data_IF_988313826416
#
_entry.id   IF_988313826416
#
_cell.length_a   1.000
_cell.length_b   1.000
_cell.length_c   1.000
_cell.angle_alpha   90.00
_cell.angle_beta   90.00
_cell.angle_gamma   90.00
#
_symmetry.space_group_name_H-M   'P 1'
#
loop_
_entity.id
_entity.type
_entity.pdbx_description
1 polymer ?
#
# COMPACT_ATOMS: atom_id res chain seq x y z
N UNK A 1 -5.40 20.32 -1.27
CA UNK A 1 -6.12 20.59 -0.13
C UNK A 1 -5.81 18.94 0.64
N UNK A 2 -5.61 19.16 2.06
CA UNK A 2 -5.77 17.93 2.51
C UNK A 2 -6.73 17.51 3.61
N UNK A 3 -7.03 16.07 3.22
CA UNK A 3 -8.05 15.18 3.34
C UNK A 3 -8.03 14.40 4.14
N UNK A 4 -9.11 14.61 5.47
CA UNK A 4 -9.22 13.76 6.97
C UNK A 4 -10.03 12.96 6.90
N UNK A 5 -9.83 11.75 7.27
CA UNK A 5 -11.35 10.99 7.34
C UNK A 5 -11.17 10.16 9.15
N UNK A 6 -12.58 10.75 9.20
CA UNK A 6 -12.77 10.33 10.66
C UNK A 6 -13.67 9.47 10.89
N UNK A 7 -13.30 8.25 11.83
CA UNK A 7 -13.62 6.98 12.06
C UNK A 7 -14.49 7.20 13.26
N UNK A 8 -15.52 7.10 13.61
CA UNK A 8 -16.55 7.64 14.41
C UNK A 8 -17.06 5.80 14.88
N UNK A 9 -18.12 6.15 16.05
CA UNK A 9 -18.54 4.62 16.73
C UNK A 9 -19.96 5.33 17.36
N UNK A 10 -21.51 4.74 17.52
CA UNK A 10 -22.14 5.02 18.43
C UNK A 10 -22.58 4.31 19.74
N UNK A 11 -21.54 3.34 19.94
CA UNK A 11 -22.13 2.70 21.05
C UNK A 11 -21.59 3.32 22.22
N UNK A 12 -21.08 4.79 22.50
CA UNK A 12 -20.89 5.66 23.55
C UNK A 12 -21.94 6.91 23.24
N UNK A 13 -22.69 7.89 24.41
CA UNK A 13 -23.15 8.78 24.71
C UNK A 13 -22.48 9.61 23.87
N UNK A 14 -23.10 10.31 22.57
CA UNK A 14 -22.71 11.38 21.62
C UNK A 14 -22.15 12.88 22.19
N UNK A 15 -22.59 12.69 23.50
CA UNK A 15 -22.21 14.23 24.09
C UNK A 15 -20.77 14.23 24.86
N UNK A 16 -20.44 12.63 25.14
CA UNK A 16 -19.54 12.82 25.59
C UNK A 16 -18.27 11.91 24.46
N UNK A 17 -18.68 11.63 23.48
CA UNK A 17 -17.69 10.54 22.85
C UNK A 17 -18.37 11.51 21.28
N UNK A 18 -18.78 11.17 20.58
CA UNK A 18 -18.87 11.25 19.01
C UNK A 18 -19.01 13.22 18.81
N UNK A 19 -20.27 13.39 19.10
CA UNK A 19 -20.25 14.83 18.67
C UNK A 19 -19.18 15.76 19.54
N UNK A 20 -18.66 15.70 20.95
CA UNK A 20 -17.28 16.40 21.62
C UNK A 20 -16.32 16.22 20.71
N UNK A 21 -15.77 14.92 20.52
CA UNK A 21 -14.60 14.71 19.63
C UNK A 21 -14.68 15.69 18.04
N UNK A 22 -15.99 15.14 17.53
CA UNK A 22 -16.63 15.86 16.01
C UNK A 22 -16.69 17.56 16.24
N UNK A 23 -16.69 18.26 17.59
CA UNK A 23 -16.71 19.43 17.54
C UNK A 23 -15.23 20.09 17.94
N UNK A 24 -14.35 18.84 18.80
CA UNK A 24 -13.06 19.87 19.11
C UNK A 24 -12.28 19.24 17.77
N UNK A 25 -12.48 18.53 16.85
CA UNK A 25 -11.99 18.19 15.38
C UNK A 25 -12.13 19.21 15.06
N UNK A 26 -13.54 19.96 14.27
CA UNK A 26 -13.78 21.47 13.81
C UNK A 26 -13.46 22.30 14.35
N UNK A 27 -13.20 22.76 15.64
CA UNK A 27 -12.22 23.39 16.29
C UNK A 27 -10.67 23.55 15.76
N UNK A 28 -10.02 22.39 15.51
CA UNK A 28 -8.69 22.55 15.40
C UNK A 28 -8.56 22.71 13.88
N UNK A 29 -9.41 22.36 13.50
CA UNK A 29 -9.20 22.31 11.65
C UNK A 29 -9.83 24.12 11.47
N UNK A 30 -10.79 24.14 11.75
CA UNK A 30 -10.69 25.84 11.77
C UNK A 30 -10.06 26.61 12.51
N UNK A 31 -8.84 26.26 13.36
CA UNK A 31 -8.03 26.93 13.84
C UNK A 31 -6.89 27.08 13.16
N UNK A 32 -6.40 25.89 11.96
CA UNK A 32 -5.55 25.57 11.19
C UNK A 32 -5.73 26.34 9.88
N UNK A 33 -6.81 25.68 9.78
CA UNK A 33 -7.37 27.07 8.29
C UNK A 33 -7.01 28.36 8.56
N UNK A 34 -6.89 29.21 9.68
CA UNK A 34 -7.16 30.56 9.76
C UNK A 34 -5.62 30.89 9.63
N UNK A 35 -4.50 29.99 9.81
CA UNK A 35 -3.33 30.28 10.20
C UNK A 35 -2.24 29.97 9.32
N UNK A 36 -2.70 29.70 7.99
CA UNK A 36 -2.32 28.60 6.57
C UNK A 36 -2.89 29.30 5.50
N UNK A 37 -2.34 30.12 4.72
CA UNK A 37 -2.83 30.39 3.57
C UNK A 37 -2.70 29.70 2.29
N UNK A 38 -1.65 28.54 2.68
CA UNK A 38 -0.73 27.15 1.64
C UNK A 38 -1.79 26.29 1.76
N UNK A 39 -2.15 26.39 2.94
CA UNK A 39 -2.30 24.52 3.18
C UNK A 39 -4.27 24.70 4.01
N UNK A 40 -4.71 24.40 2.57
CA UNK A 40 -6.82 23.94 3.19
C UNK A 40 -6.84 22.78 3.55
N UNK A 41 -7.32 22.41 4.94
CA UNK A 41 -7.37 21.33 5.32
C UNK A 41 -8.97 20.87 5.40
N UNK A 42 -9.71 19.95 4.72
CA UNK A 42 -11.11 19.19 4.70
C UNK A 42 -11.32 17.80 5.27
N UNK A 43 -12.05 18.40 6.13
CA UNK A 43 -12.69 16.98 6.86
C UNK A 43 -13.11 16.59 6.33
N UNK A 44 -13.29 14.70 5.87
CA UNK A 44 -14.18 14.41 5.69
C UNK A 44 -15.04 13.41 6.80
N UNK A 45 -16.52 13.80 7.21
CA UNK A 45 -16.89 12.62 8.15
C UNK A 45 -17.98 11.45 7.09
N UNK A 46 -17.49 10.75 7.21
CA UNK A 46 -18.42 9.55 6.36
C UNK A 46 -19.53 9.36 6.58
N UNK A 47 -20.62 9.51 6.68
CA UNK A 47 -22.20 9.18 6.86
C UNK A 47 -21.92 8.03 5.59
N UNK A 48 -22.31 7.28 6.07
CA UNK A 48 -22.72 5.59 5.02
C UNK A 48 -23.47 5.64 3.59
N UNK A 49 -23.76 6.86 3.44
CA UNK A 49 -24.50 7.10 2.23
C UNK A 49 -24.39 9.00 1.54
N UNK A 50 -23.23 9.34 2.13
CA UNK A 50 -23.02 10.56 1.16
C UNK A 50 -22.51 10.46 -0.13
N UNK A 51 -23.32 11.17 -0.95
CA UNK A 51 -23.11 11.42 -2.54
C UNK A 51 -22.93 9.81 -3.20
N UNK A 52 -23.38 8.74 -2.88
CA UNK A 52 -23.04 7.77 -4.06
C UNK A 52 -25.14 7.13 -4.55
N UNK A 53 -25.16 7.20 -5.44
CA UNK A 53 -26.52 6.87 -5.93
C UNK A 53 -26.55 5.55 -6.06
N UNK A 54 -27.58 4.80 -5.59
CA UNK A 54 -28.14 3.39 -6.43
C UNK A 54 -27.74 2.85 -4.43
N UNK A 55 -27.59 1.41 -4.98
CA UNK A 55 -27.34 0.31 -3.59
C UNK A 55 -25.97 0.42 -3.86
N UNK A 56 -24.77 1.08 -2.91
CA UNK A 56 -23.71 0.95 -3.21
C UNK A 56 -22.98 -0.03 -2.22
N UNK A 57 -22.04 -0.85 -2.13
CA UNK A 57 -21.32 -1.26 -1.23
C UNK A 57 -20.61 -0.80 -0.11
N UNK A 58 -20.81 -0.03 0.89
CA UNK A 58 -20.67 0.70 2.61
C UNK A 58 -19.54 0.64 2.85
N UNK A 59 -19.02 -0.76 2.43
CA UNK A 59 -17.88 -1.15 3.48
C UNK A 59 -16.78 -1.10 2.05
N UNK A 60 -17.17 -1.05 0.86
CA UNK A 60 -15.84 -0.75 -0.51
C UNK A 60 -16.23 0.57 -0.25
N UNK A 61 -16.51 1.43 -0.14
CA UNK A 61 -16.91 3.02 -0.43
C UNK A 61 -16.23 3.53 0.81
N UNK A 62 -16.05 2.76 2.25
CA UNK A 62 -15.32 3.45 3.02
C UNK A 62 -14.09 3.16 3.10
N UNK A 63 -13.81 1.97 2.69
CA UNK A 63 -12.40 1.95 2.38
C UNK A 63 -11.61 3.06 1.33
N UNK A 64 -12.52 2.81 0.31
CA UNK A 64 -11.84 3.96 -0.98
C UNK A 64 -11.44 4.88 0.11
N UNK A 65 -12.42 5.65 0.25
CA UNK A 65 -12.75 7.31 0.97
C UNK A 65 -11.15 6.98 1.96
N UNK A 66 -11.14 5.80 3.02
CA UNK A 66 -9.95 6.09 3.57
C UNK A 66 -8.66 5.61 2.78
N UNK A 67 -8.59 5.57 1.83
CA UNK A 67 -7.06 4.85 0.87
C UNK A 67 -6.89 6.66 0.06
N UNK A 68 -7.91 7.23 0.02
CA UNK A 68 -8.16 9.10 -0.30
C UNK A 68 -8.04 10.16 0.49
N UNK A 69 -7.77 9.29 1.86
CA UNK A 69 -7.08 10.12 2.68
C UNK A 69 -6.15 10.63 3.01
N UNK A 70 -5.49 11.51 3.50
CA UNK A 70 -3.93 11.75 3.96
C UNK A 70 -4.14 11.51 5.44
N UNK A 71 -4.84 11.93 6.38
CA UNK A 71 -4.65 11.82 7.91
C UNK A 71 -5.93 10.69 8.39
N UNK A 72 -5.49 9.99 8.95
CA UNK A 72 -7.03 9.00 9.52
C UNK A 72 -7.50 9.14 10.85
N UNK A 73 -8.12 9.42 11.26
CA UNK A 73 -8.51 9.63 13.11
C UNK A 73 -9.47 8.98 13.49
N UNK A 74 -9.59 8.27 14.57
CA UNK A 74 -11.14 7.29 14.84
C UNK A 74 -11.10 7.09 16.61
N UNK A 75 -12.13 7.21 16.49
CA UNK A 75 -12.68 7.08 18.57
C UNK A 75 -12.20 5.43 18.70
N UNK A 76 -11.43 5.14 19.31
CA UNK A 76 -10.58 4.02 19.81
C UNK A 76 -11.02 3.97 21.43
N UNK A 77 -12.27 4.51 21.55
CA UNK A 77 -13.13 4.53 22.92
C UNK A 77 -13.26 2.51 23.38
N UNK A 78 -13.29 2.40 24.82
CA UNK A 78 -13.79 1.03 24.73
C UNK A 78 -15.34 0.91 25.04
N UNK A 79 -16.38 0.25 24.01
CA UNK A 79 -18.05 0.64 24.03
C UNK A 79 -18.96 -0.41 25.17
N UNK A 80 -17.54 -1.49 25.60
CA UNK A 80 -18.48 -1.76 26.75
C UNK A 80 -17.98 -2.09 28.36
N UNK A 81 -17.51 -0.42 28.52
CA UNK A 81 -16.41 -0.57 29.69
C UNK A 81 -16.96 -1.18 31.10
N UNK A 82 -15.88 -1.68 31.81
CA UNK A 82 -16.67 -2.22 32.99
C UNK A 82 -17.42 -1.24 33.99
N UNK A 83 -18.17 -1.75 34.85
CA UNK A 83 -19.40 -1.03 35.37
C UNK A 83 -19.10 -0.67 36.49
N UNK A 84 -19.06 0.22 37.35
CA UNK A 84 -19.25 0.50 38.96
C UNK A 84 -18.63 -0.53 40.19
N UNK A 85 -19.45 -1.45 39.98
CA UNK A 85 -20.01 -2.87 40.47
C UNK A 85 -18.59 -3.83 39.85
N UNK A 86 -18.54 -4.13 38.68
CA UNK A 86 -17.50 -4.86 37.75
C UNK A 86 -16.02 -4.31 37.87
N UNK A 87 -15.69 -3.06 38.66
CA UNK A 87 -14.31 -2.67 38.88
C UNK A 87 -14.11 -2.74 40.52
N UNK A 88 -15.20 -2.74 41.42
CA UNK A 88 -14.72 -3.15 42.76
C UNK A 88 -14.96 -4.49 42.75
N UNK A 89 -15.56 -5.62 42.05
CA UNK A 89 -15.41 -7.12 42.14
C UNK A 89 -14.34 -7.48 41.88
N UNK A 90 -13.40 -6.69 40.69
CA UNK A 90 -12.04 -7.15 39.91
C UNK A 90 -11.13 -7.92 40.72
N UNK A 91 -10.35 -7.49 41.74
CA UNK A 91 -9.74 -8.08 42.46
C UNK A 91 -10.16 -9.47 43.21
N UNK A 92 -11.30 -9.54 43.25
CA UNK A 92 -12.19 -10.89 44.02
C UNK A 92 -12.67 -11.35 43.00
N UNK A 93 -13.17 -11.57 41.86
CA UNK A 93 -13.22 -12.17 40.70
C UNK A 93 -12.64 -11.99 38.92
N UNK A 94 -12.18 -12.69 38.66
CA UNK A 94 -11.64 -12.25 37.05
C UNK A 94 -12.85 -13.04 36.07
N UNK A 95 -13.62 -11.87 35.89
CA UNK A 95 -14.64 -11.65 34.66
C UNK A 95 -13.95 -11.85 33.39
N UNK A 96 -14.22 -13.18 32.67
CA UNK A 96 -13.98 -13.45 30.93
C UNK A 96 -14.28 -11.88 30.32
N UNK A 97 -14.38 -10.97 30.65
CA UNK A 97 -15.56 -9.78 30.17
C UNK A 97 -13.97 -9.00 29.11
N UNK A 98 -13.67 -9.36 28.09
CA UNK A 98 -13.34 -8.68 26.50
C UNK A 98 -13.78 -7.66 26.60
N UNK A 99 -12.60 -6.48 27.12
CA UNK A 99 -13.11 -4.78 26.93
C UNK A 99 -12.45 -5.37 25.41
N UNK A 100 -13.65 -4.25 24.25
CA UNK A 100 -13.23 -3.88 23.07
C UNK A 100 -13.55 -2.19 22.52
N UNK A 101 -13.11 -1.87 22.00
CA UNK A 101 -13.31 -0.46 21.12
C UNK A 101 -14.36 -1.00 19.48
N UNK A 102 -14.79 -0.11 19.29
CA UNK A 102 -16.06 -0.32 18.22
C UNK A 102 -15.22 -1.52 16.82
N UNK A 103 -16.01 -2.64 17.25
CA UNK A 103 -14.76 -3.30 15.63
C UNK A 103 -15.13 -3.07 14.14
N UNK A 104 -16.13 -1.66 13.98
CA UNK A 104 -16.06 -1.26 12.41
C UNK A 104 -14.60 -0.76 12.38
N UNK A 105 -14.75 0.67 13.51
CA UNK A 105 -13.38 1.43 13.36
C UNK A 105 -12.35 0.44 13.75
N UNK A 106 -12.34 -0.70 14.71
CA UNK A 106 -10.99 -1.18 14.49
C UNK A 106 -10.24 -1.46 12.93
N UNK A 107 -11.28 -2.25 12.55
CA UNK A 107 -11.11 -2.50 10.81
C UNK A 107 -10.88 -1.69 10.17
N UNK A 108 -11.41 -0.40 10.31
CA UNK A 108 -10.92 0.64 9.70
C UNK A 108 -9.58 1.23 9.50
N UNK A 109 -9.35 1.32 10.70
CA UNK A 109 -8.01 1.86 11.91
C UNK A 109 -7.23 0.84 11.17
N UNK A 110 -7.09 -0.75 10.99
CA UNK A 110 -6.16 -1.64 10.62
C UNK A 110 -6.09 -1.37 8.77
N UNK A 111 -7.13 -1.46 8.09
CA UNK A 111 -7.36 -0.83 6.92
C UNK A 111 -5.78 0.59 6.33
N UNK A 112 -6.51 1.56 7.54
CA UNK A 112 -5.86 2.84 7.96
C UNK A 112 -4.41 2.76 8.17
N UNK A 113 -3.83 1.96 8.88
CA UNK A 113 -2.56 1.74 9.39
C UNK A 113 -1.70 0.88 8.20
N UNK A 114 -2.58 -0.04 7.79
CA UNK A 114 -1.58 -0.79 6.20
C UNK A 114 -1.75 0.30 5.13
N UNK A 115 -2.50 1.37 5.21
CA UNK A 115 -2.60 1.66 3.80
C UNK A 115 -1.56 3.41 3.30
N UNK A 116 -1.77 3.95 4.80
CA UNK A 116 -1.67 5.46 5.27
C UNK A 116 -0.10 4.75 5.60
N UNK A 117 0.05 4.55 6.25
CA UNK A 117 1.41 4.05 8.07
C UNK A 117 0.85 4.70 9.22
N UNK A 118 1.43 4.12 10.23
CA UNK A 118 0.57 4.70 11.71
C UNK A 118 1.71 6.22 11.78
N UNK A 119 2.45 6.76 11.02
CA UNK A 119 2.72 8.34 11.43
C UNK A 119 1.34 9.36 10.79
N UNK A 120 0.52 8.79 10.36
CA UNK A 120 -0.47 9.30 9.88
C UNK A 120 -2.05 9.29 10.43
N UNK A 121 -2.28 8.43 11.54
CA UNK A 121 -2.98 8.13 12.33
C UNK A 121 -3.12 8.96 13.64
N UNK A 122 -4.59 9.39 14.01
CA UNK A 122 -4.31 9.79 15.28
C UNK A 122 -5.57 8.86 16.03
N UNK A 123 -5.21 8.15 16.91
CA UNK A 123 -6.42 7.24 17.76
C UNK A 123 -6.58 8.15 18.75
N UNK A 124 -7.86 8.66 19.27
CA UNK A 124 -8.96 9.52 20.17
C UNK A 124 -9.36 8.58 21.38
N UNK A 125 -9.03 8.90 22.84
CA UNK A 125 -10.25 8.03 23.75
C UNK A 125 -10.38 8.56 24.50
N UNK A 126 -11.86 8.28 25.23
CA UNK A 126 -11.99 8.59 26.44
C UNK A 126 -11.76 8.07 27.24
N UNK A 127 -10.97 8.39 28.55
CA UNK A 127 -10.01 7.78 29.44
C UNK A 127 -11.21 8.04 30.44
N UNK A 128 -12.70 8.30 30.33
CA UNK A 128 -13.57 8.48 31.73
C UNK A 128 -14.08 6.65 31.59
N UNK A 129 -14.36 6.26 30.20
CA UNK A 129 -14.95 4.77 30.02
C UNK A 129 -13.79 3.38 29.63
N UNK A 130 -12.25 4.17 29.70
CA UNK A 130 -11.36 3.16 29.12
C UNK A 130 -10.04 3.78 29.89
N UNK A 131 -9.25 2.38 30.31
CA UNK A 131 -8.17 2.50 30.93
C UNK A 131 -7.13 2.06 29.36
N UNK A 132 -6.30 3.06 29.35
CA UNK A 132 -5.19 2.24 27.91
C UNK A 132 -4.59 0.70 28.10
N UNK A 133 -4.56 0.52 28.92
CA UNK A 133 -4.40 -0.89 29.17
C UNK A 133 -5.13 -1.80 29.35
N UNK A 134 -6.20 -1.42 28.95
CA UNK A 134 -7.85 -1.94 28.47
C UNK A 134 -7.73 -2.28 27.09
N UNK A 135 -7.03 -1.53 26.10
CA UNK A 135 -7.05 -1.33 24.62
C UNK A 135 -6.25 -2.73 24.40
N UNK A 136 -6.88 -3.52 22.69
CA UNK A 136 -6.38 -4.35 22.56
C UNK A 136 -4.99 -4.01 21.76
N UNK A 137 -4.21 -5.10 22.28
CA UNK A 137 -2.61 -5.50 21.92
C UNK A 137 -1.36 -4.78 21.31
N UNK A 138 -2.49 -4.86 19.57
CA UNK A 138 -2.31 -4.27 18.88
C UNK A 138 -2.13 -2.76 18.49
N UNK A 139 -2.42 -1.92 19.45
CA UNK A 139 -2.96 -0.37 19.80
C UNK A 139 -2.95 0.16 21.10
N UNK A 140 -1.82 -0.55 22.04
CA UNK A 140 -2.07 -0.36 23.34
C UNK A 140 -0.65 0.47 23.84
N UNK A 141 0.02 -0.06 22.51
CA UNK A 141 1.44 0.37 23.18
C UNK A 141 1.70 1.46 21.92
N UNK A 142 0.91 2.15 21.61
CA UNK A 142 0.57 3.25 20.62
C UNK A 142 0.53 4.76 21.18
N UNK A 143 0.74 5.98 20.28
CA UNK A 143 0.52 7.40 21.02
C UNK A 143 -1.31 7.48 20.82
N UNK A 144 -2.14 7.61 21.82
CA UNK A 144 -3.27 8.15 22.32
C UNK A 144 -3.06 9.85 22.37
N UNK A 145 -4.68 10.09 21.68
CA UNK A 145 -4.99 11.49 22.05
C UNK A 145 -5.83 11.04 22.81
N UNK A 146 -5.53 11.83 24.02
CA UNK A 146 -6.47 11.44 25.40
C UNK A 146 -7.20 12.63 25.64
N UNK A 147 -8.72 12.39 26.42
CA UNK A 147 -9.53 13.00 26.77
C UNK A 147 -10.07 12.82 28.03
N UNK A 148 -10.63 13.45 29.10
CA UNK A 148 -11.63 12.26 30.36
C UNK A 148 -12.71 13.74 30.37
N UNK A 149 -13.75 12.73 29.94
CA UNK A 149 -14.98 13.46 29.98
C UNK A 149 -16.40 12.23 30.47
N UNK A 150 -16.91 12.26 31.57
CA UNK A 150 -17.61 11.10 31.91
C UNK A 150 -19.10 11.36 31.65
N UNK A 151 -19.15 12.54 30.79
CA UNK A 151 -21.17 13.48 30.80
C UNK A 151 -21.39 13.91 31.73
N UNK A 152 -20.85 14.08 33.09
CA UNK A 152 -21.70 14.46 34.05
C UNK A 152 -21.61 15.91 34.90
N UNK A 153 -20.15 16.33 33.86
CA UNK A 153 -19.56 17.48 34.38
C UNK A 153 -20.10 18.47 33.06
N UNK A 154 -21.02 19.24 32.85
CA UNK A 154 -21.63 19.88 32.01
C UNK A 154 -20.83 21.29 32.01
N UNK A 155 -20.33 21.84 33.15
CA UNK A 155 -19.80 23.54 33.22
C UNK A 155 -18.39 23.05 32.69
N UNK A 156 -17.97 21.99 32.74
CA UNK A 156 -16.27 21.64 32.21
C UNK A 156 -15.92 21.38 30.65
N UNK A 157 -17.03 21.21 29.97
CA UNK A 157 -17.56 20.28 29.00
C UNK A 157 -16.76 21.51 27.41
N UNK A 158 -16.90 22.47 28.05
CA UNK A 158 -16.26 23.90 27.01
C UNK A 158 -14.79 23.45 26.89
N UNK A 159 -14.05 23.94 28.65
CA UNK A 159 -12.63 23.77 28.36
C UNK A 159 -12.11 22.38 28.68
N UNK A 160 -12.53 21.20 28.24
CA UNK A 160 -12.30 19.69 27.70
C UNK A 160 -12.42 19.41 26.40
N UNK A 161 -13.36 20.01 25.32
CA UNK A 161 -13.18 20.16 24.47
C UNK A 161 -12.19 21.07 23.49
N UNK A 162 -11.87 21.96 24.45
CA UNK A 162 -11.04 23.18 24.13
C UNK A 162 -9.53 22.29 24.34
N UNK A 163 -9.20 21.74 25.31
CA UNK A 163 -7.91 21.08 25.46
C UNK A 163 -8.04 20.08 24.43
N UNK A 164 -9.19 19.23 23.84
CA UNK A 164 -9.33 18.29 23.21
C UNK A 164 -8.75 18.69 22.02
N UNK A 165 -9.20 19.85 21.27
CA UNK A 165 -9.10 20.49 19.65
C UNK A 165 -7.67 21.09 19.90
N UNK A 166 -7.10 21.37 20.92
CA UNK A 166 -5.43 21.88 21.07
C UNK A 166 -4.38 20.74 21.41
N UNK A 167 -4.65 19.62 21.60
CA UNK A 167 -3.93 18.69 21.68
C UNK A 167 -4.64 17.54 20.20
N UNK A 168 -5.24 17.69 19.48
CA UNK A 168 -5.50 17.07 18.09
C UNK A 168 -4.98 18.35 17.02
N UNK A 169 -4.74 19.40 17.48
CA UNK A 169 -4.47 20.73 16.51
C UNK A 169 -2.64 20.42 16.49
N UNK A 170 -2.28 20.49 17.57
CA UNK A 170 -0.93 20.06 17.66
C UNK A 170 -0.37 18.78 17.08
N UNK A 171 -1.34 17.65 17.03
CA UNK A 171 -0.47 16.50 16.16
C UNK A 171 -1.04 16.61 14.65
N UNK A 172 -2.09 17.29 14.50
CA UNK A 172 -2.02 17.46 13.37
C UNK A 172 -1.20 18.51 12.72
N UNK A 173 -0.53 19.13 13.46
CA UNK A 173 0.88 19.73 12.70
C UNK A 173 1.53 19.63 12.51
N UNK A 174 1.76 18.04 13.59
CA UNK A 174 3.62 17.43 13.93
C UNK A 174 3.19 16.64 12.44
N UNK A 175 1.88 15.95 11.83
CA UNK A 175 1.90 14.96 11.09
C UNK A 175 1.74 15.68 9.86
N UNK A 176 1.41 17.13 9.44
CA UNK A 176 1.58 17.62 8.67
C UNK A 176 2.87 18.59 8.44
N UNK A 177 3.46 18.52 9.58
CA UNK A 177 4.80 18.92 8.88
C UNK A 177 6.15 17.96 8.38
N UNK A 178 5.82 17.03 8.82
CA UNK A 178 6.29 15.95 8.22
C UNK A 178 5.85 15.65 6.67
N UNK A 179 4.43 15.87 6.60
CA UNK A 179 3.94 15.72 5.31
C UNK A 179 4.39 16.86 4.27
N UNK A 180 4.48 17.84 5.09
CA UNK A 180 5.56 19.53 4.34
C UNK A 180 6.58 18.67 3.95
N UNK A 181 7.38 18.07 4.88
CA UNK A 181 8.48 17.48 4.21
C UNK A 181 8.55 16.20 3.74
N UNK A 182 7.49 16.18 3.30
CA UNK A 182 7.04 15.05 2.41
C UNK A 182 6.99 15.67 0.70
N UNK A 183 6.72 16.57 1.06
CA UNK A 183 6.53 17.70 -0.36
C UNK A 183 8.26 17.92 -1.09
N UNK A 184 8.92 17.71 -0.31
CA UNK A 184 10.85 17.54 -1.22
C UNK A 184 10.46 16.75 -2.20
N UNK A 185 10.50 17.48 -3.26
CA UNK A 185 10.59 16.56 -4.86
C UNK A 185 11.88 15.62 -4.51
N UNK A 186 12.73 15.59 -3.90
CA UNK A 186 13.79 14.37 -3.46
C UNK A 186 12.98 13.16 -3.19
N UNK A 187 12.21 13.42 -1.68
CA UNK A 187 11.40 12.69 -1.11
C UNK A 187 10.66 11.99 -2.02
N UNK A 188 10.02 12.68 -2.92
CA UNK A 188 8.77 11.90 -3.63
C UNK A 188 9.79 10.97 -4.51
N UNK A 189 10.75 11.57 -5.10
CA UNK A 189 11.18 10.79 -6.17
C UNK A 189 11.88 9.64 -5.16
N UNK A 190 12.17 9.52 -4.00
CA UNK A 190 13.01 8.46 -3.19
C UNK A 190 11.92 7.67 -2.90
N UNK A 191 10.86 7.98 -2.84
CA UNK A 191 9.33 7.06 -2.45
C UNK A 191 9.58 6.25 -4.09
N UNK A 192 9.09 7.19 -4.74
CA UNK A 192 9.06 6.29 -6.62
C UNK A 192 9.98 5.07 -6.99
N UNK A 193 10.95 5.80 -6.58
CA UNK A 193 12.45 5.11 -7.00
C UNK A 193 12.25 4.09 -6.06
N UNK A 194 12.28 3.81 -5.12
CA UNK A 194 11.94 3.05 -4.38
C UNK A 194 10.85 1.64 -4.49
N UNK A 195 9.64 1.96 -4.85
CA UNK A 195 8.82 1.81 -5.03
C UNK A 195 8.80 0.65 -6.68
N UNK A 196 9.50 1.51 -7.58
CA UNK A 196 9.82 0.48 -8.89
C UNK A 196 10.92 -0.21 -8.67
N UNK A 197 11.88 -0.07 -7.91
CA UNK A 197 12.78 -1.27 -7.77
C UNK A 197 12.01 -2.51 -6.60
N UNK A 198 11.01 -2.11 -6.02
CA UNK A 198 10.38 -3.27 -5.57
C UNK A 198 9.42 -3.73 -6.31
N UNK A 199 8.54 -2.92 -7.24
CA UNK A 199 7.84 -3.86 -8.42
C UNK A 199 8.46 -4.81 -9.49
N UNK A 200 10.01 -4.45 -10.07
CA UNK A 200 10.25 -4.89 -10.73
C UNK A 200 11.22 -5.58 -10.54
N UNK A 201 11.59 -6.21 -8.52
CA UNK A 201 11.94 -7.00 -8.09
C UNK A 201 10.87 -8.16 -8.06
N UNK A 202 9.73 -8.32 -8.18
CA UNK A 202 8.91 -9.52 -9.09
C UNK A 202 9.27 -9.92 -10.33
N UNK A 203 9.22 -8.94 -11.14
CA UNK A 203 9.38 -9.66 -12.41
C UNK A 203 11.26 -10.17 -12.80
N UNK A 204 11.81 -9.61 -11.54
CA UNK A 204 13.25 -10.41 -11.06
C UNK A 204 12.93 -12.00 -10.97
N UNK A 205 11.63 -12.49 -9.64
CA UNK A 205 11.53 -13.44 -9.24
C UNK A 205 11.06 -14.28 -10.79
N UNK A 206 10.17 -13.66 -11.20
CA UNK A 206 9.45 -14.40 -12.45
C UNK A 206 10.67 -14.88 -13.45
N UNK A 207 11.86 -14.32 -14.18
CA UNK A 207 12.58 -14.25 -14.54
C UNK A 207 13.49 -15.59 -13.93
N UNK A 208 13.62 -15.52 -12.83
CA UNK A 208 14.62 -16.48 -12.34
C UNK A 208 14.65 -17.91 -12.11
N UNK A 209 12.46 -17.78 -11.97
CA UNK A 209 12.08 -19.72 -12.08
C UNK A 209 11.96 -19.98 -13.29
N UNK A 210 12.07 -19.14 -14.60
CA UNK A 210 11.98 -19.43 -15.71
C UNK A 210 13.24 -19.81 -16.40
N UNK A 211 14.11 -19.33 -15.69
CA UNK A 211 15.67 -19.27 -16.49
C UNK A 211 15.99 -20.78 -15.61
N UNK A 212 15.62 -20.65 -14.40
CA UNK A 212 16.19 -22.16 -13.59
C UNK A 212 16.23 -23.17 -14.27
N UNK A 213 15.02 -23.63 -14.73
CA UNK A 213 14.72 -24.34 -15.70
C UNK A 213 15.23 -25.07 -17.02
N UNK A 214 16.32 -24.04 -17.40
CA UNK A 214 17.18 -24.41 -18.34
C UNK A 214 18.43 -23.83 -18.22
N UNK A 215 18.53 -23.13 -17.40
CA UNK A 215 20.49 -22.74 -17.10
C UNK A 215 20.97 -23.33 -15.23
N UNK A 216 20.12 -23.63 -14.73
CA UNK A 216 20.21 -23.79 -13.36
C UNK A 216 20.41 -22.50 -12.67
N UNK A 217 20.17 -22.72 -10.65
CA UNK A 217 19.95 -21.52 -9.89
C UNK A 217 20.84 -20.40 -10.41
N UNK A 218 21.79 -20.94 -10.26
CA UNK A 218 23.09 -20.32 -9.72
C UNK A 218 23.42 -19.15 -11.05
N UNK A 219 23.10 -20.00 -12.41
CA UNK A 219 23.43 -19.12 -13.94
C UNK A 219 21.97 -18.20 -13.34
N UNK A 220 20.90 -18.62 -13.51
CA UNK A 220 19.74 -17.90 -13.47
C UNK A 220 19.71 -16.75 -12.05
N UNK A 221 20.48 -16.49 -11.48
CA UNK A 221 20.51 -15.82 -10.62
C UNK A 221 21.64 -14.60 -11.02
N UNK A 222 22.13 -14.93 -11.85
CA UNK A 222 23.68 -14.29 -12.13
C UNK A 222 22.88 -13.15 -13.16
N UNK A 223 22.61 -14.09 -14.01
CA UNK A 223 21.61 -13.06 -15.91
C UNK A 223 20.39 -12.19 -15.06
N UNK A 224 19.76 -12.91 -13.90
CA UNK A 224 18.96 -11.87 -13.25
C UNK A 224 19.35 -10.77 -12.70
N UNK A 225 20.18 -10.95 -11.96
CA UNK A 225 20.79 -9.71 -10.89
C UNK A 225 21.70 -8.90 -11.54
N UNK A 226 22.16 -9.22 -12.94
CA UNK A 226 22.78 -8.42 -14.10
C UNK A 226 22.24 -7.43 -14.85
N UNK A 227 20.96 -8.21 -14.95
CA UNK A 227 19.68 -7.69 -16.15
C UNK A 227 19.15 -6.80 -15.42
N UNK A 228 18.52 -7.15 -14.51
CA UNK A 228 17.02 -6.66 -13.27
C UNK A 228 17.36 -6.27 -11.96
N UNK A 229 18.17 -7.00 -11.43
CA UNK A 229 17.56 -6.80 -9.63
C UNK A 229 18.96 -5.85 -9.46
N UNK A 230 19.90 -5.98 -9.88
CA UNK A 230 21.16 -5.50 -9.24
C UNK A 230 22.02 -3.83 -9.87
N UNK A 231 21.37 -3.94 -11.00
CA UNK A 231 21.74 -2.90 -12.00
C UNK A 231 21.74 -1.21 -11.27
N UNK A 232 23.25 -1.17 -11.42
CA UNK A 232 24.03 0.00 -10.14
C UNK A 232 24.30 0.87 -11.25
N UNK A 233 25.29 0.35 -11.97
CA UNK A 233 25.93 1.70 -13.01
C UNK A 233 26.70 0.48 -14.45
N UNK A 234 26.71 -0.58 -14.48
CA UNK A 234 27.57 -1.19 -15.50
C UNK A 234 26.11 -2.37 -15.99
N UNK A 235 25.43 -2.05 -16.56
CA UNK A 235 24.59 -2.99 -17.12
C UNK A 235 24.73 -3.55 -18.34
N UNK A 236 24.80 -5.12 -18.28
CA UNK A 236 25.21 -6.21 -19.33
C UNK A 236 24.25 -6.33 -20.65
N UNK A 237 24.31 -5.75 -21.80
CA UNK A 237 23.35 -5.78 -22.62
C UNK A 237 23.18 -7.39 -23.19
N UNK A 238 24.19 -8.30 -22.76
CA UNK A 238 24.23 -9.43 -23.29
C UNK A 238 23.45 -10.54 -22.40
N UNK A 239 23.33 -9.97 -21.06
CA UNK A 239 22.27 -11.00 -20.31
C UNK A 239 20.94 -10.88 -20.89
N UNK A 240 20.27 -9.37 -21.49
CA UNK A 240 19.46 -9.45 -22.21
C UNK A 240 19.07 -10.32 -23.12
N UNK A 241 20.20 -10.58 -24.12
CA UNK A 241 19.89 -11.35 -25.32
C UNK A 241 19.54 -12.50 -24.88
N UNK A 242 20.65 -13.07 -23.80
CA UNK A 242 20.80 -14.09 -23.21
C UNK A 242 18.66 -14.99 -22.96
N UNK A 243 18.60 -13.88 -22.35
CA UNK A 243 17.07 -13.87 -21.73
C UNK A 243 15.89 -13.75 -22.79
N UNK A 244 16.39 -13.46 -24.40
CA UNK A 244 16.05 -13.46 -25.08
C UNK A 244 15.66 -14.39 -26.28
N UNK A 245 17.10 -15.09 -25.91
CA UNK A 245 17.46 -16.37 -27.23
C UNK A 245 16.68 -17.70 -26.44
N UNK A 246 15.97 -17.26 -24.56
CA UNK A 246 15.90 -18.78 -24.41
C UNK A 246 14.36 -18.47 -24.79
N UNK A 247 13.72 -17.15 -24.43
CA UNK A 247 12.51 -16.90 -25.10
C UNK A 247 12.29 -17.62 -26.41
N UNK A 248 12.83 -17.15 -27.55
CA UNK A 248 12.52 -17.54 -28.98
C UNK A 248 12.73 -19.04 -29.21
N UNK A 249 12.83 -20.20 -27.68
CA UNK A 249 13.26 -21.18 -28.24
C UNK A 249 12.17 -22.14 -27.47
N UNK A 250 11.86 -21.47 -25.60
CA UNK A 250 10.56 -21.90 -24.84
C UNK A 250 9.23 -21.77 -25.01
N UNK A 251 8.68 -22.64 -25.10
CA UNK A 251 6.96 -22.72 -25.04
C UNK A 251 6.62 -21.71 -23.71
N UNK A 252 5.76 -20.87 -23.96
CA UNK A 252 5.42 -19.97 -22.68
C UNK A 252 4.07 -20.85 -22.33
N UNK A 253 3.28 -21.49 -23.01
CA UNK A 253 2.24 -22.34 -22.77
C UNK A 253 2.54 -23.06 -21.89
N UNK A 254 4.20 -23.72 -22.09
CA UNK A 254 4.59 -24.85 -20.80
C UNK A 254 3.86 -24.86 -19.49
N UNK A 255 3.85 -25.50 -18.95
CA UNK A 255 4.04 -25.78 -17.34
C UNK A 255 5.03 -25.37 -16.70
N UNK A 256 4.69 -24.42 -15.80
CA UNK A 256 5.68 -23.72 -14.67
C UNK A 256 5.95 -25.10 -14.04
N UNK A 257 6.98 -24.61 -12.86
CA UNK A 257 6.37 -24.99 -11.34
C UNK A 257 5.90 -24.53 -10.61
N UNK A 258 5.56 -23.22 -10.59
CA UNK A 258 4.22 -22.98 -10.09
C UNK A 258 3.32 -22.87 -9.63
N UNK A 259 2.36 -23.36 -8.78
CA UNK A 259 1.46 -23.94 -8.41
C UNK A 259 0.19 -22.91 -7.46
N UNK A 260 -0.94 -22.92 -8.29
CA UNK A 260 -1.43 -22.11 -7.37
C UNK A 260 -2.54 -22.00 -6.36
N UNK A 261 -2.81 -21.85 -5.39
CA UNK A 261 -3.74 -22.01 -3.78
C UNK A 261 -4.37 -23.42 -4.16
N UNK A 262 -4.89 -23.28 -5.46
CA UNK A 262 -5.87 -24.99 -5.63
C UNK A 262 -4.46 -25.84 -5.72
N UNK A 263 -2.90 -25.69 -5.73
CA UNK A 263 -2.69 -26.90 -6.06
C UNK A 263 -2.69 -26.87 -7.80
N UNK A 264 -2.76 -26.33 -8.61
CA UNK A 264 -3.11 -26.05 -10.05
C UNK A 264 -1.38 -25.86 -10.49
N UNK A 265 -0.82 -26.70 -11.43
CA UNK A 265 -0.04 -26.10 -11.96
C UNK A 265 -0.13 -24.52 -12.63
N UNK A 266 0.67 -23.07 -13.12
CA UNK A 266 0.50 -22.21 -13.97
C UNK A 266 1.36 -22.62 -15.10
N UNK A 267 0.88 -22.24 -16.19
CA UNK A 267 1.86 -21.73 -17.53
C UNK A 267 2.33 -21.01 -17.02
N UNK A 268 3.88 -20.53 -18.02
CA UNK A 268 4.48 -19.01 -18.04
C UNK A 268 4.20 -18.23 -18.36
N UNK A 269 2.64 -18.48 -19.61
CA UNK A 269 1.73 -17.45 -19.63
C UNK A 269 1.06 -17.12 -18.87
N UNK A 270 0.47 -17.86 -18.00
CA UNK A 270 -0.41 -17.71 -16.43
C UNK A 270 0.41 -16.18 -15.74
N UNK A 271 1.51 -17.19 -15.36
CA UNK A 271 2.26 -16.64 -14.42
C UNK A 271 3.22 -14.95 -14.48
N UNK A 272 3.70 -15.63 -16.20
CA UNK A 272 3.81 -13.75 -16.69
C UNK A 272 2.92 -13.07 -16.71
N UNK A 273 1.67 -13.22 -17.63
CA UNK A 273 0.47 -12.06 -17.71
C UNK A 273 0.38 -11.48 -15.84
N UNK A 274 0.48 -12.22 -14.66
CA UNK A 274 -0.02 -11.77 -13.22
C UNK A 274 1.00 -10.69 -12.84
N UNK A 275 2.41 -11.15 -13.87
CA UNK A 275 3.37 -10.08 -13.32
C UNK A 275 3.56 -9.32 -14.12
N UNK A 276 3.04 -8.96 -14.98
CA UNK A 276 2.77 -7.47 -15.55
C UNK A 276 1.32 -6.84 -15.53
N UNK A 277 0.24 -7.32 -15.08
CA UNK A 277 -1.16 -6.99 -14.50
C UNK A 277 -0.39 -6.32 -12.81
N UNK A 278 0.51 -6.83 -12.06
CA UNK A 278 1.00 -6.05 -10.78
C UNK A 278 1.49 -5.53 -11.07
N UNK A 279 3.15 -5.51 -12.14
CA UNK A 279 3.67 -3.96 -12.52
C UNK A 279 2.45 -2.86 -13.08
N UNK A 280 1.63 -3.37 -14.05
CA UNK A 280 1.10 -2.27 -14.39
C UNK A 280 -0.08 -1.37 -13.63
N UNK A 281 -1.03 -2.31 -12.09
CA UNK A 281 -1.14 -1.56 -11.26
C UNK A 281 -0.37 -0.67 -10.30
N UNK A 282 0.24 -1.18 -10.23
CA UNK A 282 1.61 -0.21 -8.86
C UNK A 282 1.63 0.47 -9.98
N UNK A 283 2.07 0.69 -10.91
CA UNK A 283 2.51 2.06 -11.78
C UNK A 283 0.87 2.63 -11.88
N UNK A 284 0.04 2.45 -11.86
CA UNK A 284 -1.15 3.34 -12.18
C UNK A 284 -1.59 3.73 -10.81
N UNK A 285 -1.14 2.71 -9.14
CA UNK A 285 -1.20 3.23 -8.47
C UNK A 285 -0.31 4.85 -7.97
N UNK A 286 1.10 4.44 -8.25
CA UNK A 286 2.03 5.49 -8.02
C UNK A 286 1.21 6.86 -8.89
N UNK A 287 1.29 6.40 -10.08
CA UNK A 287 0.77 7.70 -11.23
C UNK A 287 -0.37 8.40 -10.56
N UNK A 288 -1.41 7.94 -10.04
CA UNK A 288 -2.30 8.64 -9.23
C UNK A 288 -2.23 9.39 -8.29
N UNK A 289 -1.34 8.89 -7.21
CA UNK A 289 -0.75 9.65 -6.10
C UNK A 289 -0.11 10.09 -6.22
N UNK A 290 0.88 10.26 -7.16
CA UNK A 290 2.44 11.34 -7.22
C UNK A 290 2.64 11.68 -8.81
N UNK A 291 1.68 11.32 -9.31
CA UNK A 291 1.12 12.00 -10.90
C UNK A 291 1.98 13.72 -11.32
N UNK A 292 1.43 14.07 -10.19
CA UNK A 292 0.77 15.93 -10.13
C UNK A 292 2.27 16.67 -9.63
N UNK A 293 3.19 15.80 -8.83
CA UNK A 293 3.78 16.09 -7.59
C UNK A 293 5.41 15.64 -7.72
N UNK A 294 5.46 14.29 -8.16
CA UNK A 294 6.96 13.52 -8.56
C UNK A 294 7.67 14.32 -9.46
N UNK A 295 8.61 13.77 -9.85
CA UNK A 295 9.86 14.06 -10.75
C UNK A 295 9.13 14.02 -12.06
N UNK A 296 9.23 14.49 -13.31
CA UNK A 296 8.29 14.42 -14.66
C UNK A 296 9.18 13.41 -15.02
N UNK A 297 10.29 13.16 -14.98
CA UNK A 297 10.94 12.17 -16.30
C UNK A 297 11.06 10.45 -15.72
N UNK A 298 10.97 10.57 -14.12
CA UNK A 298 10.00 9.07 -13.60
C UNK A 298 8.99 9.01 -13.55
N UNK A 299 7.76 9.82 -13.68
CA UNK A 299 6.43 9.59 -14.07
C UNK A 299 6.27 9.30 -15.34
N UNK A 300 7.00 9.69 -16.72
CA UNK A 300 7.00 9.46 -18.12
C UNK A 300 7.47 8.33 -18.17
N UNK A 301 8.46 7.93 -17.42
CA UNK A 301 8.68 5.90 -17.06
C UNK A 301 7.95 5.62 -16.65
N UNK A 302 7.65 5.81 -15.65
CA UNK A 302 6.21 4.87 -15.24
C UNK A 302 4.95 4.88 -16.16
N UNK A 303 5.17 5.75 -16.84
CA UNK A 303 3.71 5.95 -17.40
C UNK A 303 4.07 4.85 -18.99
N UNK A 304 5.33 5.18 -19.52
CA UNK A 304 5.31 3.86 -20.44
C UNK A 304 6.10 2.52 -20.32
N UNK A 305 6.29 2.32 -18.89
CA UNK A 305 6.22 0.82 -18.11
C UNK A 305 4.99 0.46 -17.88
N UNK A 306 3.54 0.71 -17.21
CA UNK A 306 2.57 0.90 -17.47
C UNK A 306 1.90 0.32 -18.80
N UNK A 307 1.88 1.19 -19.20
CA UNK A 307 1.52 1.22 -21.38
C UNK A 307 2.12 -0.08 -22.01
N UNK A 308 3.24 -0.23 -22.04
CA UNK A 308 3.86 -1.55 -22.42
C UNK A 308 3.38 -2.82 -21.90
N UNK A 309 3.72 -2.79 -20.18
CA UNK A 309 2.94 -3.88 -19.46
C UNK A 309 1.41 -4.46 -20.05
N UNK A 310 0.46 -3.61 -20.06
CA UNK A 310 -0.73 -3.54 -20.91
C UNK A 310 -0.68 -4.31 -22.14
N UNK A 311 0.35 -3.72 -22.86
CA UNK A 311 0.24 -4.34 -24.17
C UNK A 311 0.78 -5.51 -24.31
N UNK A 312 1.82 -5.73 -23.78
CA UNK A 312 2.33 -7.20 -23.63
C UNK A 312 1.08 -8.16 -23.24
N UNK A 313 0.34 -7.64 -22.07
CA UNK A 313 -0.67 -8.98 -22.02
C UNK A 313 -1.62 -9.02 -23.10
N UNK A 314 -2.18 -7.72 -23.82
CA UNK A 314 -3.19 -7.99 -24.88
C UNK A 314 -2.66 -8.66 -25.97
N UNK A 315 -0.74 -8.34 -26.23
CA UNK A 315 0.10 -9.78 -27.30
C UNK A 315 -0.23 -10.90 -27.16
N UNK A 316 0.38 -11.26 -25.95
CA UNK A 316 0.23 -12.53 -25.22
C UNK A 316 -1.05 -13.19 -25.29
N UNK A 317 -2.01 -12.68 -25.37
CA UNK A 317 -3.37 -12.93 -25.56
C UNK A 317 -3.90 -12.99 -26.84
N UNK A 318 -3.70 -12.47 -27.43
CA UNK A 318 -4.00 -12.54 -29.65
C UNK A 318 -2.95 -13.20 -30.14
N UNK A 319 -1.85 -13.57 -29.54
CA UNK A 319 -0.57 -14.18 -30.01
C UNK A 319 -1.03 -15.47 -30.22
N UNK A 320 -2.14 -15.95 -29.27
CA UNK A 320 -2.63 -17.26 -29.08
C UNK A 320 -4.26 -17.16 -29.54
N UNK A 321 -4.67 -16.04 -30.01
CA UNK A 321 -5.75 -16.37 -31.24
C UNK A 321 -5.24 -17.40 -31.86
N UNK A 322 -6.83 -17.87 -32.85
CA UNK A 322 -6.91 -18.97 -33.33
C UNK A 322 -6.32 -18.65 -34.88
N UNK A 323 -5.94 -17.46 -35.34
CA UNK A 323 -6.23 -16.51 -36.61
C UNK A 323 -4.61 -15.96 -36.78
N UNK A 324 -3.91 -16.14 -35.77
CA UNK A 324 -2.26 -15.70 -35.83
C UNK A 324 -1.93 -17.53 -35.58
N UNK A 325 -2.19 -18.59 -35.10
CA UNK A 325 -1.72 -19.80 -35.01
C UNK A 325 -2.31 -20.28 -36.63
N UNK A 326 -2.97 -20.23 -37.02
CA UNK A 326 -3.43 -20.67 -38.75
C UNK A 326 -2.16 -19.75 -39.58
N UNK A 327 -1.92 -18.66 -39.46
CA UNK A 327 -0.81 -17.47 -40.47
C UNK A 327 0.44 -18.28 -40.04
N UNK A 328 0.69 -17.73 -38.51
CA UNK A 328 2.14 -17.91 -38.28
C UNK A 328 2.79 -19.47 -37.74
N UNK A 329 3.87 -20.32 -37.60
CA UNK A 329 4.37 -21.17 -37.29
C UNK A 329 4.52 -20.68 -35.78
N UNK A 330 4.88 -21.53 -34.76
CA UNK A 330 4.69 -21.30 -33.21
C UNK A 330 6.21 -20.85 -33.03
N UNK A 331 7.41 -21.23 -34.16
CA UNK A 331 8.41 -20.17 -33.97
C UNK A 331 8.75 -19.37 -33.92
N UNK A 332 8.06 -18.77 -35.38
CA UNK A 332 7.67 -17.56 -35.24
C UNK A 332 6.86 -16.75 -34.70
N UNK A 333 6.17 -17.11 -33.93
CA UNK A 333 5.70 -16.49 -33.02
C UNK A 333 6.01 -16.07 -31.78
N UNK A 334 7.00 -17.00 -31.22
CA UNK A 334 7.89 -16.58 -30.27
C UNK A 334 9.29 -15.90 -30.60
N UNK A 335 9.82 -15.90 -31.76
CA UNK A 335 10.76 -14.90 -32.00
C UNK A 335 10.25 -13.81 -32.18
N UNK A 336 9.24 -13.56 -32.69
CA UNK A 336 8.81 -12.34 -32.57
C UNK A 336 8.08 -11.39 -31.18
N UNK A 337 7.74 -12.57 -30.12
CA UNK A 337 7.56 -12.29 -29.30
C UNK A 337 8.76 -11.71 -28.46
N UNK A 338 9.50 -12.40 -28.68
CA UNK A 338 11.17 -12.16 -27.78
C UNK A 338 11.93 -11.04 -28.26
N UNK A 339 11.78 -10.81 -29.16
CA UNK A 339 12.62 -10.04 -30.20
C UNK A 339 12.36 -8.56 -30.04
N UNK A 340 10.57 -8.47 -30.40
CA UNK A 340 10.03 -7.03 -30.66
C UNK A 340 9.24 -6.68 -29.91
N UNK A 341 9.04 -7.51 -28.85
CA UNK A 341 8.23 -7.43 -27.75
C UNK A 341 8.87 -6.89 -26.19
N UNK A 342 9.49 -8.18 -26.05
CA UNK A 342 9.93 -8.59 -24.75
C UNK A 342 11.47 -7.83 -24.40
N UNK A 343 11.71 -7.96 -25.67
CA UNK A 343 13.66 -7.17 -25.42
C UNK A 343 13.23 -6.23 -25.40
N UNK A 344 12.54 -4.96 -25.90
CA UNK A 344 12.20 -3.66 -25.83
C UNK A 344 11.71 -3.38 -24.74
N UNK A 345 10.41 -3.88 -24.06
CA UNK A 345 10.45 -4.14 -22.40
C UNK A 345 11.34 -3.77 -21.40
N UNK A 346 11.79 -4.78 -21.54
CA UNK A 346 13.30 -5.06 -20.61
C UNK A 346 14.22 -4.25 -20.44
N UNK A 347 14.57 -3.41 -21.75
CA UNK A 347 15.58 -2.32 -21.64
C UNK A 347 14.78 -1.10 -21.12
N UNK A 348 13.87 -0.67 -21.45
CA UNK A 348 12.59 0.33 -20.53
C UNK A 348 12.64 0.00 -19.08
N UNK A 349 12.45 -1.24 -18.76
CA UNK A 349 12.52 -1.13 -17.13
C UNK A 349 14.10 -0.87 -16.46
N UNK A 350 14.80 -1.63 -17.29
CA UNK A 350 16.07 -1.62 -16.91
C UNK A 350 16.53 -0.09 -16.71
N UNK A 351 16.40 0.71 -18.08
CA UNK A 351 16.71 2.21 -18.08
C UNK A 351 15.99 3.15 -16.74
N UNK A 352 14.82 2.70 -16.34
CA UNK A 352 14.25 3.27 -15.16
C UNK A 352 14.01 2.90 -14.29
N UNK A 353 14.66 2.12 -14.34
CA UNK A 353 15.41 1.64 -12.90
C UNK A 353 17.42 2.11 -12.58
N UNK A 354 17.58 2.48 -13.20
CA UNK A 354 18.61 2.65 -13.12
C UNK A 354 18.72 4.46 -12.94
N UNK A 355 17.43 4.74 -13.83
CA UNK A 355 17.41 6.37 -13.25
C UNK A 355 16.57 6.83 -11.87
N UNK A 356 16.20 5.31 -11.71
CA UNK A 356 15.60 5.40 -9.75
C UNK A 356 16.57 5.10 -8.90
N UNK A 357 17.86 4.33 -8.99
CA UNK A 357 18.99 4.25 -8.32
C UNK A 357 19.48 5.18 -8.51
N UNK A 358 19.87 6.14 -9.39
CA UNK A 358 20.54 7.46 -9.25
C UNK A 358 19.77 8.32 -8.49
N UNK A 359 18.91 8.59 -8.47
CA UNK A 359 17.88 9.39 -7.67
C UNK A 359 18.01 9.50 -6.36
N UNK A 360 18.01 7.81 -5.88
CA UNK A 360 18.13 6.86 -4.60
C UNK A 360 19.76 7.79 -3.92
N UNK A 361 20.83 7.48 -4.72
CA UNK A 361 22.10 7.60 -4.27
C UNK A 361 22.33 9.32 -3.95
N UNK A 362 21.69 10.07 -5.23
CA UNK A 362 21.50 11.27 -4.81
C UNK A 362 21.04 12.19 -3.72
N UNK A 363 20.12 11.52 -3.38
CA UNK A 363 19.53 11.44 -2.06
C UNK A 363 20.05 11.37 -0.49
N UNK A 364 19.89 12.61 0.35
CA UNK A 364 21.13 12.44 1.88
C UNK A 364 20.13 11.11 2.33
N UNK A 365 18.79 10.62 1.90
CA UNK A 365 18.07 9.64 2.37
C UNK A 365 18.94 8.29 2.33
N UNK A 366 19.83 7.58 2.75
CA UNK A 366 20.27 6.43 2.47
C UNK A 366 19.76 4.97 3.21
N UNK A 367 19.03 5.00 2.13
CA UNK A 367 18.09 3.92 2.10
C UNK A 367 19.21 2.81 2.25
N UNK A 368 19.41 2.18 3.37
CA UNK A 368 20.02 1.01 3.05
C UNK A 368 19.12 -0.34 2.31
N UNK A 369 19.55 -0.41 1.17
CA UNK A 369 18.98 -1.08 0.17
C UNK A 369 19.94 -2.47 0.57
N UNK A 370 19.43 -3.14 1.45
CA UNK A 370 19.56 -5.11 1.51
C UNK A 370 19.04 -5.10 0.87
N UNK A 371 19.33 -6.26 -0.16
CA UNK A 371 18.40 -7.06 -0.85
C UNK A 371 17.53 -7.82 0.37
N UNK A 372 16.12 -7.69 0.03
CA UNK A 372 15.21 -8.30 0.81
C UNK A 372 15.32 -9.59 0.04
N UNK A 373 15.32 -10.29 1.08
CA UNK A 373 14.79 -12.22 0.58
C UNK A 373 13.65 -11.72 0.13
N UNK A 374 13.40 -12.24 -1.10
CA UNK A 374 12.15 -12.82 -1.92
C UNK A 374 11.11 -12.89 -0.54
N UNK A 375 10.10 -12.33 -0.61
CA UNK A 375 8.69 -12.56 0.07
C UNK A 375 8.50 -13.82 -0.67
N UNK A 376 8.47 -15.04 -0.46
CA UNK A 376 7.32 -16.10 -1.10
C UNK A 376 6.14 -15.49 -0.82
N UNK A 377 5.45 -14.70 -1.75
CA UNK A 377 4.34 -14.80 -1.89
C UNK A 377 3.96 -16.12 -1.92
N UNK A 378 2.75 -16.83 -1.03
CA UNK A 378 2.08 -17.84 -1.05
C UNK A 378 2.57 -19.00 -2.65
N UNK A 379 3.48 -19.23 -2.57
CA UNK A 379 4.17 -20.10 -3.81
C UNK A 379 4.83 -21.27 -3.34
N UNK A 380 3.90 -22.13 -2.92
CA UNK A 380 4.36 -23.47 -2.37
C UNK A 380 5.31 -23.92 -2.98
N UNK A 381 6.71 -24.37 -3.31
CA UNK A 381 7.65 -24.67 -4.19
C UNK A 381 6.73 -26.73 -3.94
N UNK A 382 6.97 -27.17 -5.29
CA UNK A 382 6.74 -28.63 -4.59
C UNK A 382 8.20 -29.19 -4.32
N UNK A 383 8.69 -30.02 -3.29
CA UNK A 383 10.08 -30.17 -3.08
C UNK A 383 9.80 -31.12 -3.98
N UNK A 384 9.11 -31.68 -4.93
CA UNK A 384 9.13 -33.49 -5.73
C UNK A 384 9.72 -33.32 -7.25
N UNK A 385 10.26 -32.34 -7.48
CA UNK A 385 10.81 -32.11 -9.17
C UNK A 385 12.02 -32.30 -9.09
N UNK A 386 12.69 -33.59 -8.97
CA UNK A 386 13.95 -34.21 -9.51
C UNK A 386 13.26 -34.84 -10.82
N UNK A 387 13.51 -34.24 -11.76
CA UNK A 387 14.07 -34.82 -13.19
C UNK A 387 14.59 -33.27 -13.91
#
# INVERSE_FOLDING_TARGET
MLNIFYSWQSDSPSSSNRSLIKNALNKAIKSLNKNSEDIKIEMRIDTATDNLSGSPDIAASIFEKISNSHIFICDATIINPLSPLEKIALPFYQKNKRLTPNPNVLIELGFAASYLGWDKIICVVNTSQSRLEDLPFDIRGRRMCQYKYPDKLKSEKSKIQDNLANHIKSQLMDIISRMDNIKSPDLITSILSNKFIECTNYLGVFLNYFLENKLGHKKAEDVVNESICTVSQNFDLSAIEEIVKIFENKDINELSNAVTESGKNLSWKEFMITAFKRISSECENLLSKYGSSGNPELIVKLERIKDISVNMINFINSNDSQYMREIYSEEVRRKVFATSWLKPYFLEVIETRILAIKYLESSEIKVKSQPKVLPGENLKTNPNSQY
#
